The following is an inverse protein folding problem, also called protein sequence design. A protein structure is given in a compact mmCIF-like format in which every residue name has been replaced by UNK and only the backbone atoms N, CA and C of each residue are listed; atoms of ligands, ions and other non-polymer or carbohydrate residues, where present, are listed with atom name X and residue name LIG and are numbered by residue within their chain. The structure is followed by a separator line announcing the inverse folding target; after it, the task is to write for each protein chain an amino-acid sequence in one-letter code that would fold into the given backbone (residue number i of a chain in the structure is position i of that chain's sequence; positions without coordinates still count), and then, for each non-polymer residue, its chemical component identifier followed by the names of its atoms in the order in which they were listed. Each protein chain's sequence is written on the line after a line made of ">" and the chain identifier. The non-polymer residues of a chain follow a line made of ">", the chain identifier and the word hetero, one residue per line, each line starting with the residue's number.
data_IF_781209055944
#
_entry.id   IF_781209055944
#
_cell.length_a   1.000
_cell.length_b   1.000
_cell.length_c   1.000
_cell.angle_alpha   90.00
_cell.angle_beta   90.00
_cell.angle_gamma   90.00
#
_symmetry.space_group_name_H-M   'P 1'
#
loop_
_entity.id
_entity.type
_entity.pdbx_description
1 polymer ?
#
# COMPACT_ATOMS: atom_id res chain seq x y z
N UNK A 1 5.45 19.15 -9.22
CA UNK A 1 5.53 18.97 -7.79
C UNK A 1 4.53 20.19 -6.78
N UNK A 2 5.49 21.11 -7.22
CA UNK A 2 4.57 22.82 -6.14
C UNK A 2 3.56 22.69 -6.63
N UNK A 3 2.78 22.49 -8.00
CA UNK A 3 1.08 22.53 -8.16
C UNK A 3 -0.08 21.90 -7.19
N UNK A 4 0.70 20.67 -6.92
CA UNK A 4 -0.12 19.12 -6.33
C UNK A 4 -0.18 19.88 -4.84
N UNK A 5 1.03 20.27 -3.91
CA UNK A 5 0.55 20.64 -2.95
C UNK A 5 0.41 21.66 -2.75
N UNK A 6 0.09 22.77 -3.76
CA UNK A 6 -0.86 24.21 -2.91
C UNK A 6 -1.74 23.49 -2.84
N UNK A 7 -2.84 22.59 -3.45
CA UNK A 7 -4.27 21.81 -3.60
C UNK A 7 -4.19 21.90 -1.94
N UNK A 8 -3.40 20.81 -1.75
CA UNK A 8 -3.75 20.00 -0.43
C UNK A 8 -3.51 21.05 0.70
N UNK A 9 -2.62 22.12 0.67
CA UNK A 9 -2.79 23.09 1.49
C UNK A 9 -3.91 24.22 1.69
N UNK A 10 -4.19 24.45 0.29
CA UNK A 10 -5.45 25.15 0.31
C UNK A 10 -6.80 24.26 0.75
N UNK A 11 -6.90 23.06 1.07
CA UNK A 11 -7.89 22.63 1.68
C UNK A 11 -7.96 22.11 3.48
N UNK A 12 -6.67 22.67 3.83
CA UNK A 12 -6.18 22.37 5.02
C UNK A 12 -5.47 21.11 5.40
N UNK A 13 -5.21 19.90 4.46
CA UNK A 13 -4.52 18.85 4.78
C UNK A 13 -3.44 18.94 4.62
N UNK A 14 -2.60 18.35 6.01
CA UNK A 14 -1.02 18.37 6.49
C UNK A 14 -0.09 17.35 5.52
N UNK A 15 -0.17 17.50 4.28
CA UNK A 15 1.03 17.06 3.62
C UNK A 15 1.90 16.95 2.99
N UNK A 16 2.54 18.18 3.92
CA UNK A 16 4.11 18.15 4.03
C UNK A 16 4.51 17.60 5.58
N UNK A 17 3.69 17.38 6.56
CA UNK A 17 4.14 16.91 7.68
C UNK A 17 3.70 15.33 7.54
N UNK A 18 3.24 15.04 6.48
CA UNK A 18 2.84 13.89 6.62
C UNK A 18 3.63 13.07 5.62
N UNK A 19 4.01 13.67 4.59
CA UNK A 19 5.61 13.31 3.68
C UNK A 19 6.59 12.95 4.56
N UNK A 20 6.92 14.41 5.84
CA UNK A 20 8.14 13.72 6.52
C UNK A 20 7.95 12.71 7.31
N UNK A 21 6.77 12.73 8.26
CA UNK A 21 6.85 11.50 9.35
C UNK A 21 6.73 10.36 7.89
N UNK A 22 6.08 10.27 6.92
CA UNK A 22 6.43 8.54 6.52
C UNK A 22 8.20 8.44 5.75
N UNK A 23 8.87 9.21 4.94
CA UNK A 23 10.16 9.28 5.36
C UNK A 23 10.68 8.99 6.41
N UNK A 24 10.77 9.23 7.32
CA UNK A 24 11.40 9.31 8.65
C UNK A 24 11.01 7.62 9.28
N UNK A 25 9.57 7.51 9.30
CA UNK A 25 9.80 6.56 9.72
C UNK A 25 10.04 5.16 8.43
N UNK A 26 10.45 5.60 7.12
CA UNK A 26 10.93 4.59 6.32
C UNK A 26 12.10 4.34 6.37
N UNK A 27 12.97 5.77 6.56
CA UNK A 27 14.61 5.67 7.12
C UNK A 27 14.69 5.02 8.50
N UNK A 28 13.59 4.91 9.78
CA UNK A 28 14.09 4.12 11.06
C UNK A 28 14.22 2.61 10.90
N UNK A 29 12.85 2.16 10.00
CA UNK A 29 12.93 0.77 9.40
C UNK A 29 14.17 0.35 9.20
N UNK A 30 14.16 1.11 7.70
CA UNK A 30 16.03 0.37 6.86
C UNK A 30 16.65 0.49 7.57
N UNK A 31 17.49 1.42 8.80
CA UNK A 31 18.73 1.02 9.36
C UNK A 31 17.63 -0.11 10.67
N UNK A 32 17.01 -0.39 11.05
CA UNK A 32 16.32 -1.62 12.26
C UNK A 32 16.95 -3.59 11.67
N UNK A 33 17.48 -3.60 12.72
CA UNK A 33 17.53 -5.35 12.24
C UNK A 33 16.72 -6.48 12.81
N UNK A 34 16.36 -7.17 11.84
CA UNK A 34 15.30 -8.33 12.99
C UNK A 34 14.35 -7.66 12.41
N UNK A 35 13.75 -7.05 11.03
CA UNK A 35 12.37 -6.74 10.66
C UNK A 35 11.84 -7.98 9.86
N UNK A 36 10.31 -8.00 9.85
CA UNK A 36 9.68 -8.47 8.69
C UNK A 36 9.14 -7.82 7.84
N UNK A 37 9.25 -8.37 6.90
CA UNK A 37 8.81 -7.62 5.37
C UNK A 37 7.81 -6.94 5.43
N UNK A 38 6.45 -7.56 5.76
CA UNK A 38 5.35 -6.72 6.40
C UNK A 38 5.20 -5.33 7.27
N UNK A 39 6.88 -5.29 7.69
CA UNK A 39 7.15 -4.35 8.95
C UNK A 39 7.19 -2.88 7.85
N UNK A 40 8.31 -3.27 6.54
CA UNK A 40 8.67 -2.29 5.75
C UNK A 40 7.16 -1.88 5.09
N UNK A 41 6.06 -2.29 4.95
CA UNK A 41 5.07 -1.59 4.60
C UNK A 41 4.52 -0.33 4.99
N UNK A 42 4.71 -0.29 6.09
CA UNK A 42 3.69 0.33 7.28
C UNK A 42 3.49 1.98 6.81
N UNK A 43 5.13 2.65 6.66
CA UNK A 43 5.15 3.69 6.18
C UNK A 43 4.03 3.70 5.24
N UNK A 44 4.24 3.46 3.61
CA UNK A 44 3.29 3.54 2.75
C UNK A 44 1.55 3.02 2.88
N UNK A 45 1.58 2.26 3.57
CA UNK A 45 0.30 2.28 4.31
C UNK A 45 -0.40 3.50 5.15
N UNK A 46 0.48 3.82 5.94
CA UNK A 46 -0.38 4.83 6.73
C UNK A 46 -0.62 5.82 5.78
N UNK A 47 1.03 6.22 4.89
CA UNK A 47 0.64 7.30 4.16
C UNK A 47 -1.15 7.47 2.87
N UNK A 48 -0.96 6.06 2.42
CA UNK A 48 -2.07 6.12 2.01
C UNK A 48 -3.43 6.16 2.72
N UNK A 49 -3.39 5.67 4.20
CA UNK A 49 -4.51 5.19 4.54
C UNK A 49 -4.61 6.87 5.28
N UNK A 50 -3.80 7.47 5.72
CA UNK A 50 -3.76 9.23 5.85
C UNK A 50 -4.42 10.18 4.65
N UNK A 51 -4.58 9.70 3.44
CA UNK A 51 -4.85 10.51 2.39
C UNK A 51 -6.57 9.65 2.52
N UNK A 52 -6.54 8.76 2.36
CA UNK A 52 -8.55 8.35 2.35
C UNK A 52 -9.09 8.96 3.32
N UNK A 53 -8.23 8.53 4.66
CA UNK A 53 -9.20 9.90 5.99
C UNK A 53 -9.33 10.91 5.40
N UNK A 54 -8.23 11.84 4.85
CA UNK A 54 -8.74 13.23 4.63
C UNK A 54 -9.71 13.49 3.65
N UNK A 55 -10.49 12.26 3.05
CA UNK A 55 -11.51 12.73 2.00
C UNK A 55 -13.13 12.48 2.93
N UNK A 56 -12.67 12.01 3.71
CA UNK A 56 -14.13 11.80 4.73
C UNK A 56 -14.03 13.27 5.48
N UNK A 57 -12.93 13.61 6.13
CA UNK A 57 -12.85 14.94 6.74
C UNK A 57 -13.30 16.05 5.90
N UNK A 58 -12.90 15.99 4.60
CA UNK A 58 -13.27 17.13 3.25
C UNK A 58 -14.33 17.33 2.68
N UNK A 59 -15.13 15.72 2.66
CA UNK A 59 -16.31 15.74 2.52
C UNK A 59 -17.58 15.56 3.53
N UNK A 60 -16.68 15.96 5.04
CA UNK A 60 -18.14 16.23 6.09
C UNK A 60 -18.38 15.01 6.89
N UNK A 61 -17.97 13.86 6.43
CA UNK A 61 -18.27 12.70 6.84
C UNK A 61 -17.46 12.09 7.63
N UNK A 62 -17.12 12.49 8.88
CA UNK A 62 -16.34 12.63 9.99
C UNK A 62 -16.42 10.56 10.37
N UNK A 63 -17.80 9.91 10.48
CA UNK A 63 -18.21 8.46 10.46
C UNK A 63 -17.43 7.43 9.72
N UNK A 64 -16.82 7.93 8.37
CA UNK A 64 -16.32 7.35 7.91
C UNK A 64 -14.81 7.96 7.62
N UNK A 65 -13.99 8.32 8.59
CA UNK A 65 -12.62 8.67 8.79
C UNK A 65 -11.91 7.10 9.29
N UNK A 66 -12.34 6.63 10.47
CA UNK A 66 -11.87 5.10 10.59
C UNK A 66 -11.67 4.16 9.05
N UNK A 67 -12.89 4.00 8.45
CA UNK A 67 -13.15 3.51 7.67
C UNK A 67 -12.42 3.51 6.26
N UNK A 68 -12.17 4.88 6.26
CA UNK A 68 -11.40 4.97 4.94
C UNK A 68 -9.94 4.57 4.97
N UNK A 69 -9.70 4.98 6.45
CA UNK A 69 -8.01 5.04 6.84
C UNK A 69 -8.00 3.45 6.45
N UNK A 70 -8.40 2.64 7.75
CA UNK A 70 -8.36 0.82 6.89
C UNK A 70 -8.11 0.05 5.90
N UNK A 71 -9.14 1.31 4.84
CA UNK A 71 -9.22 0.67 3.45
C UNK A 71 -8.00 1.11 2.90
N UNK A 72 -7.57 2.49 2.68
CA UNK A 72 -6.56 3.08 2.10
C UNK A 72 -4.85 2.36 3.23
N UNK A 73 -4.98 1.83 4.60
CA UNK A 73 -4.19 1.68 4.89
C UNK A 73 -3.93 -0.20 4.08
N UNK A 74 -5.05 -0.87 4.44
CA UNK A 74 -5.00 -1.81 3.01
C UNK A 74 -4.23 -2.22 1.56
N UNK A 75 -4.75 -0.75 1.29
CA UNK A 75 -4.70 -0.31 -0.53
C UNK A 75 -3.37 -0.36 -0.71
N UNK A 76 -2.50 0.66 0.35
CA UNK A 76 -1.32 0.61 0.51
C UNK A 76 -0.33 -0.04 0.82
N UNK A 77 -0.56 -1.45 1.82
CA UNK A 77 -0.39 -2.81 2.26
C UNK A 77 0.22 -3.51 0.94
N UNK A 78 -0.80 -3.36 0.04
CA UNK A 78 -0.87 -4.69 -1.02
C UNK A 78 0.15 -3.73 -2.17
N UNK A 79 -0.12 -2.66 -2.45
CA UNK A 79 0.78 -1.88 -3.45
C UNK A 79 1.90 -1.94 -3.33
N UNK A 80 2.62 -1.76 -1.95
CA UNK A 80 3.95 -1.83 -1.70
C UNK A 80 4.66 -3.39 -1.62
N UNK A 81 3.42 -4.43 -1.48
CA UNK A 81 4.28 -5.49 -1.44
C UNK A 81 4.33 -6.11 -3.05
N UNK A 82 3.40 -5.91 -3.76
CA UNK A 82 2.85 -5.64 -5.61
C UNK A 82 4.61 -5.53 -5.60
N UNK A 83 4.85 -4.09 -5.70
CA UNK A 83 5.87 -3.52 -6.24
C UNK A 83 7.00 -3.87 -5.50
N UNK A 84 7.25 -4.43 -4.63
CA UNK A 84 8.39 -5.28 -4.00
C UNK A 84 8.76 -6.93 -4.72
N UNK A 85 7.98 -6.75 -4.79
CA UNK A 85 8.10 -8.39 -5.36
C UNK A 85 8.37 -8.28 -7.09
N UNK A 86 8.08 -6.91 -7.75
CA UNK A 86 7.76 -7.13 -8.78
C UNK A 86 9.39 -6.70 -9.23
N UNK A 87 9.74 -5.47 -8.42
CA UNK A 87 11.38 -4.74 -8.77
C UNK A 87 12.26 -5.63 -8.30
N UNK A 88 12.25 -6.40 -7.28
CA UNK A 88 13.13 -7.34 -6.68
C UNK A 88 14.52 -7.26 -7.53
N UNK A 89 14.44 -7.58 -9.10
CA UNK A 89 15.54 -8.08 -9.72
C UNK A 89 16.27 -6.86 -10.00
N UNK A 90 15.04 -5.47 -10.45
CA UNK A 90 15.78 -4.35 -10.98
C UNK A 90 16.38 -4.08 -9.47
N UNK A 91 15.76 -3.88 -8.51
CA UNK A 91 16.71 -3.01 -7.37
C UNK A 91 17.89 -3.20 -6.64
N UNK A 92 18.14 -5.15 -7.16
CA UNK A 92 19.08 -6.13 -6.76
C UNK A 92 20.49 -5.26 -7.85
N UNK A 93 19.86 -5.55 -9.32
CA UNK A 93 21.01 -5.32 -10.10
C UNK A 93 21.27 -3.61 -10.29
N UNK A 94 20.54 -2.48 -9.33
CA UNK A 94 20.71 -1.19 -9.48
C UNK A 94 21.28 -0.74 -8.05
N UNK A 95 21.67 -1.71 -7.02
CA UNK A 95 22.21 -1.60 -5.57
C UNK A 95 21.32 -0.68 -5.02
N UNK A 96 19.97 -0.57 -5.06
CA UNK A 96 18.50 0.11 -4.58
C UNK A 96 18.37 -0.66 -3.39
N UNK A 97 17.23 -0.14 -2.96
CA UNK A 97 16.88 -1.35 -1.12
C UNK A 97 15.53 -1.52 -2.02
N UNK A 98 15.30 -2.84 -1.73
CA UNK A 98 14.01 -4.12 -1.26
C UNK A 98 14.50 -4.76 -0.11
N UNK A 99 12.63 -4.58 0.27
CA UNK A 99 12.20 -4.71 1.65
C UNK A 99 12.61 -6.58 1.54
N UNK A 100 12.18 -7.13 0.23
CA UNK A 100 12.38 -8.47 0.36
C UNK A 100 14.11 -9.07 0.95
N UNK A 101 14.95 -8.30 0.06
CA UNK A 101 16.39 -8.53 0.04
C UNK A 101 16.37 -8.30 1.50
N UNK A 102 15.96 -7.09 2.13
CA UNK A 102 16.50 -6.58 3.24
C UNK A 102 15.97 -7.60 4.21
N UNK A 103 14.50 -8.64 3.95
CA UNK A 103 14.16 -9.06 5.27
C UNK A 103 15.35 -10.95 5.53
N UNK A 104 16.34 -10.95 4.55
CA UNK A 104 16.56 -12.27 4.40
C UNK A 104 16.57 -13.24 3.75
N UNK A 105 16.52 -13.35 2.92
CA UNK A 105 16.20 -14.48 2.19
C UNK A 105 17.15 -15.51 1.73
N UNK A 106 17.46 -16.29 2.34
CA UNK A 106 18.63 -17.23 2.38
C UNK A 106 18.39 -18.94 2.92
N UNK A 107 17.25 -19.28 2.36
CA UNK A 107 16.86 -20.73 2.30
C UNK A 107 15.47 -20.51 1.56
N UNK A 108 15.72 -21.77 0.22
CA UNK A 108 14.84 -22.26 0.01
C UNK A 108 13.15 -22.44 0.07
N UNK A 109 13.65 -23.51 1.83
CA UNK A 109 12.11 -23.91 2.43
C UNK A 109 11.44 -22.34 2.86
N UNK A 110 12.45 -21.47 3.31
CA UNK A 110 11.95 -19.98 3.75
C UNK A 110 11.34 -19.11 2.23
N UNK A 111 12.05 -19.53 1.61
CA UNK A 111 11.06 -19.04 0.33
C UNK A 111 9.80 -19.35 -0.34
N UNK A 112 9.43 -20.09 0.09
CA UNK A 112 8.05 -21.46 0.04
C UNK A 112 6.96 -20.46 0.58
N UNK A 113 7.47 -20.72 1.99
CA UNK A 113 6.65 -20.65 3.52
C UNK A 113 6.52 -18.60 2.98
N UNK A 114 7.83 -18.04 2.31
CA UNK A 114 7.32 -16.21 2.80
C UNK A 114 6.29 -16.28 1.05
N UNK A 115 6.47 -16.80 0.52
CA UNK A 115 5.77 -16.73 -0.75
C UNK A 115 4.21 -16.58 -0.03
N UNK A 116 4.09 -17.77 0.53
CA UNK A 116 2.59 -18.02 1.40
C UNK A 116 2.26 -17.01 2.39
N UNK A 117 3.19 -16.41 3.15
CA UNK A 117 3.13 -15.67 3.77
C UNK A 117 2.92 -13.95 3.08
N UNK A 118 3.26 -13.69 2.02
CA UNK A 118 3.02 -12.70 1.40
C UNK A 118 1.75 -12.78 0.34
N UNK A 119 1.38 -13.89 0.06
CA UNK A 119 0.01 -14.15 -0.59
C UNK A 119 -1.45 -14.34 0.76
N UNK A 120 -1.09 -14.28 1.63
CA UNK A 120 -2.16 -14.54 2.33
C UNK A 120 -1.98 -13.16 2.87
N UNK A 121 -1.06 -12.53 3.32
CA UNK A 121 -1.06 -11.00 3.64
C UNK A 121 -2.03 -9.90 3.02
N UNK A 122 -2.07 -10.43 1.33
CA UNK A 122 -2.29 -9.80 0.21
C UNK A 122 -4.16 -10.24 0.47
N UNK A 123 -4.27 -10.90 0.62
CA UNK A 123 -5.61 -11.84 0.91
C UNK A 123 -6.39 -11.28 2.12
N UNK A 124 -5.45 -11.36 3.14
CA UNK A 124 -6.20 -10.88 4.13
C UNK A 124 -6.66 -9.40 3.58
N UNK A 125 -5.56 -8.30 3.19
CA UNK A 125 -5.93 -7.32 3.37
C UNK A 125 -6.97 -7.20 1.69
N UNK A 126 -7.19 -7.33 0.88
CA UNK A 126 -8.56 -7.26 0.21
C UNK A 126 -10.05 -7.88 0.88
N UNK A 127 -9.74 -9.22 1.69
CA UNK A 127 -10.94 -9.23 2.84
C UNK A 127 -11.11 -7.90 3.70
N UNK A 128 -10.19 -7.57 4.03
CA UNK A 128 -10.41 -6.59 5.27
C UNK A 128 -11.16 -4.89 4.33
N UNK A 129 -10.45 -4.79 3.66
CA UNK A 129 -11.18 -3.71 2.51
C UNK A 129 -12.69 -3.97 2.18
N UNK A 130 -12.61 -5.16 1.77
CA UNK A 130 -14.18 -5.40 1.34
C UNK A 130 -15.77 -5.27 2.78
N UNK A 131 -14.74 -6.01 4.22
CA UNK A 131 -15.38 -5.55 5.22
C UNK A 131 -15.93 -4.16 5.64
N UNK A 132 -14.58 -3.46 5.23
CA UNK A 132 -14.36 -2.03 5.12
C UNK A 132 -15.40 -1.50 4.90
N UNK A 133 -15.42 -1.94 3.49
CA UNK A 133 -16.65 -1.62 2.61
C UNK A 133 -17.93 -1.28 2.81
N UNK A 134 -18.32 -2.59 3.70
CA UNK A 134 -19.69 -2.61 3.76
C UNK A 134 -20.02 -1.55 5.16
N UNK A 135 -19.44 -1.43 5.61
CA UNK A 135 -19.42 -0.19 6.95
C UNK A 135 -19.67 0.86 5.61
N UNK A 136 -18.84 1.47 4.83
CA UNK A 136 -18.26 2.44 4.58
C UNK A 136 -20.19 3.50 3.83
N UNK A 137 -20.41 4.37 4.13
CA UNK A 137 -21.52 5.19 3.95
C UNK A 137 -20.82 6.21 2.79
N UNK A 138 -21.47 6.31 1.78
CA UNK A 138 -21.03 7.51 0.59
C UNK A 138 -22.77 8.02 0.06
N UNK A 139 -22.60 9.45 0.53
CA UNK A 139 -23.70 10.19 -0.17
C UNK A 139 -24.01 9.59 -1.72
N UNK A 140 -22.82 10.02 -2.68
CA UNK A 140 -23.05 9.60 -3.91
C UNK A 140 -22.21 8.46 -4.16
N UNK A 141 -22.29 7.64 -5.68
CA UNK A 141 -20.94 6.70 -6.11
C UNK A 141 -20.85 5.56 -5.69
N UNK A 142 -21.32 5.35 -4.27
CA UNK A 142 -21.05 4.07 -3.49
C UNK A 142 -20.65 2.52 -4.28
N UNK A 143 -21.72 2.60 -5.41
CA UNK A 143 -21.22 1.32 -6.67
C UNK A 143 -20.24 0.95 -7.08
N UNK A 144 -19.66 2.38 -7.17
CA UNK A 144 -18.46 2.94 -8.39
C UNK A 144 -17.39 2.89 -7.60
N UNK A 145 -17.53 2.94 -6.19
CA UNK A 145 -16.37 3.07 -5.39
C UNK A 145 -16.16 1.37 -5.17
N UNK A 146 -17.20 1.14 -4.66
CA UNK A 146 -16.89 -0.74 -4.00
C UNK A 146 -16.53 -1.61 -5.47
N UNK A 147 -16.87 -0.93 -6.95
CA UNK A 147 -16.43 -1.65 -8.17
C UNK A 147 -15.13 -1.47 -8.07
N UNK A 148 -14.48 -0.36 -8.02
CA UNK A 148 -12.87 0.43 -7.87
C UNK A 148 -12.13 -0.74 -7.09
N UNK A 149 -12.68 -0.68 -6.04
CA UNK A 149 -11.78 -1.27 -5.16
C UNK A 149 -12.06 -3.03 -4.60
N UNK A 150 -13.11 -3.38 -5.18
CA UNK A 150 -13.56 -5.22 -5.33
C UNK A 150 -13.21 -5.63 -6.59
N UNK A 151 -13.17 -5.22 -8.09
CA UNK A 151 -12.94 -5.24 -9.22
C UNK A 151 -11.76 -4.81 -9.83
N UNK A 152 -11.51 -3.36 -9.82
CA UNK A 152 -10.77 -2.71 -10.99
C UNK A 152 -9.51 -2.65 -10.08
N UNK A 153 -9.23 -2.52 -8.58
CA UNK A 153 -7.90 -2.61 -8.06
C UNK A 153 -7.37 -4.34 -8.30
N UNK A 154 -8.01 -5.20 -8.04
CA UNK A 154 -7.45 -6.52 -7.77
C UNK A 154 -7.12 -6.49 -9.39
N UNK A 155 -8.05 -6.53 -10.07
CA UNK A 155 -7.55 -6.62 -11.98
C UNK A 155 -6.09 -6.32 -11.86
N UNK A 156 -5.95 -4.91 -12.16
CA UNK A 156 -4.42 -3.91 -12.14
C UNK A 156 -3.38 -4.75 -11.31
N UNK A 157 -3.62 -5.02 -9.96
CA UNK A 157 -2.55 -5.73 -9.31
C UNK A 157 -2.27 -7.00 -10.00
N UNK A 158 -2.87 -7.80 -10.51
CA UNK A 158 -2.90 -9.66 -11.30
C UNK A 158 -2.16 -9.09 -12.65
N UNK A 159 -2.87 -8.11 -13.72
CA UNK A 159 -2.38 -7.42 -14.69
C UNK A 159 -0.55 -7.00 -14.49
N UNK A 160 -0.43 -6.44 -13.90
CA UNK A 160 0.80 -5.99 -13.41
C UNK A 160 1.73 -7.32 -12.65
N UNK A 161 1.44 -8.29 -12.15
CA UNK A 161 2.34 -9.10 -11.81
C UNK A 161 2.45 -10.32 -13.22
N UNK A 162 1.60 -10.30 -13.98
CA UNK A 162 1.34 -11.00 -15.19
C UNK A 162 2.25 -10.32 -16.16
N UNK A 163 2.28 -8.60 -16.20
CA UNK A 163 3.27 -8.60 -17.10
C UNK A 163 4.71 -8.16 -16.96
N UNK A 164 4.76 -8.59 -15.95
CA UNK A 164 6.57 -8.65 -15.17
C UNK A 164 7.04 -10.15 -15.28
N UNK A 165 5.99 -11.34 -15.24
CA UNK A 165 6.03 -12.42 -15.62
C UNK A 165 6.84 -12.91 -17.17
N UNK A 166 6.03 -12.05 -18.03
CA UNK A 166 6.40 -11.64 -19.35
C UNK A 166 7.45 -11.31 -19.64
N UNK A 167 7.96 -10.34 -19.19
CA UNK A 167 9.45 -9.97 -19.43
C UNK A 167 10.77 -10.34 -18.94
N UNK A 168 9.96 -11.28 -17.81
CA UNK A 168 11.67 -12.16 -17.85
C UNK A 168 11.72 -13.82 -18.58
N UNK A 169 10.82 -13.55 -19.20
CA UNK A 169 11.14 -14.61 -20.20
C UNK A 169 11.52 -14.64 -22.08
N UNK A 170 12.14 -13.24 -21.83
CA UNK A 170 12.43 -13.04 -22.87
C UNK A 170 14.03 -12.77 -22.83
#
# INVERSE_FOLDING_TARGET
>A
MLKRKKIFKSIGFPIDSLIENTLESQRELENKTNRQFTDYAIPSATFIAELFRATAILSGLKENESILYDIGYHVGKIIYIVDSCIDIKEDFEKDQFNALIAADFDDYFLEHRFKNMLHNTVIESFVKIRDSLKLLNLLEHQEFVENILLHGFPKEISKRIENKKKLQVV
#
